data_IF_728376298553
#
_entry.id   IF_728376298553
#
_cell.length_a   1.000
_cell.length_b   1.000
_cell.length_c   1.000
_cell.angle_alpha   90.00
_cell.angle_beta   90.00
_cell.angle_gamma   90.00
#
_symmetry.space_group_name_H-M   'P 1'
#
loop_
_entity.id
_entity.type
_entity.pdbx_description
1 polymer ?
#
# COMPACT_ATOMS: atom_id res chain seq x y z
N UNK A 1 27.31 -8.27 -11.16
CA UNK A 1 26.28 -7.93 -12.14
C UNK A 1 24.68 -7.98 -11.67
N UNK A 2 24.41 -7.32 -11.22
CA UNK A 2 23.15 -7.47 -10.33
C UNK A 2 22.07 -7.62 -11.21
N UNK A 3 21.58 -8.80 -11.93
CA UNK A 3 20.38 -8.77 -12.49
C UNK A 3 19.22 -9.23 -12.09
N UNK A 4 18.40 -8.15 -11.46
CA UNK A 4 17.04 -7.99 -10.68
C UNK A 4 16.45 -7.72 -11.95
N UNK A 5 15.68 -9.14 -11.85
CA UNK A 5 14.93 -9.83 -12.54
C UNK A 5 13.29 -10.63 -11.80
N UNK A 6 12.17 -10.54 -11.97
CA UNK A 6 11.11 -11.34 -11.34
C UNK A 6 11.58 -12.78 -11.18
N UNK A 7 11.33 -13.08 -10.60
CA UNK A 7 11.15 -14.63 -10.86
C UNK A 7 10.04 -15.15 -9.45
N UNK A 8 9.14 -16.61 -10.63
CA UNK A 8 7.92 -17.25 -9.70
C UNK A 8 7.89 -17.95 -9.10
N UNK A 9 8.09 -18.01 -7.61
CA UNK A 9 8.22 -19.36 -6.83
C UNK A 9 6.75 -20.26 -6.17
N UNK A 10 7.13 -21.19 -5.79
CA UNK A 10 5.79 -22.21 -4.85
C UNK A 10 6.39 -21.78 -3.54
N UNK A 11 5.70 -21.09 -2.65
CA UNK A 11 5.92 -21.36 -0.97
C UNK A 11 5.61 -22.64 -0.46
N UNK A 12 4.10 -22.95 -0.55
CA UNK A 12 3.80 -23.90 0.08
C UNK A 12 3.81 -25.31 -1.49
N UNK A 13 3.42 -26.38 -0.88
CA UNK A 13 2.89 -27.15 -1.22
C UNK A 13 1.45 -27.33 -2.44
N UNK A 14 1.29 -27.22 -3.72
CA UNK A 14 -0.26 -27.32 -4.29
C UNK A 14 -1.03 -28.19 -4.02
N UNK A 15 -0.74 -29.43 -3.21
CA UNK A 15 -1.39 -30.50 -2.84
C UNK A 15 -1.91 -30.29 -1.46
N UNK A 16 -3.33 -29.79 -0.86
CA UNK A 16 -3.85 -29.67 -0.04
C UNK A 16 -3.08 -29.35 1.38
N UNK A 17 -2.40 -29.12 1.73
CA UNK A 17 -2.05 -29.64 2.68
C UNK A 17 -0.02 -28.00 3.17
N UNK A 18 -0.90 -26.95 3.62
CA UNK A 18 -0.34 -25.26 3.93
C UNK A 18 1.18 -25.79 4.46
N UNK A 19 1.56 -27.19 4.60
CA UNK A 19 3.16 -27.15 5.32
C UNK A 19 4.34 -26.46 4.14
N UNK A 20 5.55 -25.86 4.93
CA UNK A 20 6.38 -25.16 4.21
C UNK A 20 7.08 -26.41 3.55
N UNK A 21 7.84 -25.68 2.46
CA UNK A 21 8.82 -26.09 1.87
C UNK A 21 9.73 -25.71 2.28
N UNK A 22 10.70 -27.13 3.04
CA UNK A 22 11.68 -26.90 3.83
C UNK A 22 12.98 -26.54 3.40
N UNK A 23 13.49 -25.64 2.44
CA UNK A 23 14.13 -24.64 1.83
C UNK A 23 13.86 -23.22 1.89
N UNK A 24 12.49 -23.01 1.99
CA UNK A 24 11.96 -21.39 2.67
C UNK A 24 11.52 -22.01 3.72
N UNK A 25 11.75 -20.46 4.65
CA UNK A 25 11.14 -19.98 5.84
C UNK A 25 9.93 -18.74 5.28
N UNK A 26 9.03 -19.34 6.07
CA UNK A 26 7.66 -17.98 6.14
C UNK A 26 7.86 -17.30 7.54
N UNK A 27 7.44 -16.58 7.81
CA UNK A 27 6.92 -15.65 8.79
C UNK A 27 5.94 -14.18 8.83
N UNK A 28 4.81 -14.31 9.88
CA UNK A 28 4.73 -12.65 9.95
C UNK A 28 5.40 -11.91 10.85
N UNK A 29 5.73 -10.56 10.49
CA UNK A 29 6.11 -9.67 11.26
C UNK A 29 5.52 -9.53 12.37
N UNK A 30 4.52 -9.83 12.74
CA UNK A 30 3.90 -9.28 13.74
C UNK A 30 2.47 -8.18 13.52
N UNK A 31 2.46 -7.48 15.03
CA UNK A 31 1.20 -6.20 14.89
C UNK A 31 1.72 -5.10 14.37
N UNK A 32 1.25 -4.16 13.64
CA UNK A 32 1.18 -3.27 12.62
C UNK A 32 0.46 -1.97 13.62
N UNK A 33 1.08 -0.68 13.37
CA UNK A 33 0.30 0.54 13.47
C UNK A 33 -0.81 0.40 12.60
N UNK A 34 -1.29 -0.22 11.81
CA UNK A 34 -2.40 -0.57 10.96
C UNK A 34 -2.88 -1.48 9.41
N UNK A 35 -3.37 -1.76 9.03
CA UNK A 35 -3.60 -3.23 7.93
C UNK A 35 -3.13 -4.32 8.57
N UNK A 36 -3.57 -4.51 9.94
CA UNK A 36 -3.88 -5.71 10.74
C UNK A 36 -4.71 -6.73 10.44
N UNK A 37 -5.29 -6.35 9.43
CA UNK A 37 -6.65 -7.82 8.46
C UNK A 37 -5.18 -8.34 7.30
N UNK A 38 -3.99 -7.70 7.24
CA UNK A 38 -3.04 -7.91 6.17
C UNK A 38 -2.09 -8.55 6.49
N UNK A 39 -1.90 -10.04 6.73
CA UNK A 39 -0.34 -10.74 6.90
C UNK A 39 0.78 -10.51 6.54
N UNK A 40 1.46 -9.11 6.30
CA UNK A 40 2.89 -8.69 6.36
C UNK A 40 3.27 -9.86 6.30
N UNK A 41 4.43 -10.43 5.80
CA UNK A 41 5.22 -11.01 6.44
C UNK A 41 6.50 -10.97 6.15
N UNK A 42 7.75 -11.93 6.18
CA UNK A 42 8.97 -12.19 6.34
C UNK A 42 9.07 -13.36 5.18
N UNK A 43 10.20 -13.96 4.26
CA UNK A 43 10.68 -14.93 3.10
C UNK A 43 11.79 -14.73 3.51
N UNK A 44 12.23 -16.12 3.67
CA UNK A 44 13.68 -16.34 3.33
C UNK A 44 13.90 -17.80 2.60
N UNK A 45 15.02 -17.76 1.48
CA UNK A 45 15.37 -19.00 0.61
C UNK A 45 16.60 -19.61 1.26
N UNK A 46 16.77 -20.57 1.35
CA UNK A 46 18.33 -21.73 1.83
C UNK A 46 18.30 -22.06 -0.16
N UNK A 47 19.32 -21.90 -0.66
CA UNK A 47 19.93 -22.74 -1.63
C UNK A 47 18.27 -23.61 -2.59
N UNK A 48 17.20 -22.36 -2.81
CA UNK A 48 16.13 -22.81 -3.47
C UNK A 48 15.76 -22.74 -4.50
N UNK A 49 15.69 -24.03 -5.39
CA UNK A 49 15.85 -23.94 -6.95
C UNK A 49 14.71 -24.14 -7.45
N UNK A 50 14.32 -23.58 -8.71
CA UNK A 50 13.59 -23.21 -9.79
C UNK A 50 14.11 -23.27 -11.46
N UNK A 51 13.08 -23.89 -11.87
CA UNK A 51 13.17 -23.75 -13.37
C UNK A 51 13.49 -22.91 -14.38
N UNK A 52 14.55 -22.44 -14.92
CA UNK A 52 14.35 -21.14 -15.50
C UNK A 52 13.20 -20.36 -16.07
N UNK A 53 12.09 -21.08 -16.74
CA UNK A 53 11.03 -20.84 -17.37
C UNK A 53 9.89 -20.14 -16.15
N UNK A 54 10.90 -20.03 -14.41
CA UNK A 54 10.05 -19.30 -14.05
C UNK A 54 10.35 -18.11 -14.05
N UNK A 55 11.91 -17.65 -14.69
CA UNK A 55 11.96 -15.85 -14.63
C UNK A 55 10.82 -15.46 -15.51
N UNK A 56 10.28 -13.97 -15.07
CA UNK A 56 9.63 -13.66 -16.00
C UNK A 56 9.88 -12.93 -17.12
N UNK A 57 9.92 -13.58 -18.19
CA UNK A 57 10.71 -13.29 -19.60
C UNK A 57 10.52 -12.61 -20.73
N UNK A 58 9.58 -11.30 -20.19
CA UNK A 58 9.05 -10.22 -20.91
C UNK A 58 9.56 -9.49 -22.03
N UNK A 59 10.84 -9.12 -20.61
CA UNK A 59 11.55 -7.62 -21.27
C UNK A 59 12.55 -8.26 -21.78
N UNK A 60 13.23 -8.94 -20.17
CA UNK A 60 14.41 -9.21 -20.01
C UNK A 60 14.75 -11.34 -20.26
N UNK A 61 15.62 -11.64 -21.03
CA UNK A 61 15.73 -13.46 -21.20
C UNK A 61 16.89 -13.51 -20.90
N UNK A 62 16.84 -15.68 -20.70
CA UNK A 62 17.89 -16.01 -19.77
C UNK A 62 18.00 -17.25 -21.15
N UNK A 63 18.72 -17.59 -22.11
CA UNK A 63 18.76 -18.33 -22.71
C UNK A 63 18.62 -19.78 -21.70
N UNK A 64 18.64 -21.07 -22.85
CA UNK A 64 19.35 -22.52 -21.83
C UNK A 64 20.64 -22.32 -22.06
N UNK A 65 21.29 -21.43 -22.80
CA UNK A 65 22.98 -21.53 -22.40
C UNK A 65 23.86 -20.93 -21.30
N UNK A 66 22.79 -19.98 -20.98
CA UNK A 66 22.87 -18.84 -20.00
C UNK A 66 23.21 -17.11 -20.28
N UNK A 67 23.00 -17.44 -21.68
CA UNK A 67 23.49 -15.98 -22.65
C UNK A 67 22.09 -14.83 -21.74
N UNK A 68 22.56 -13.73 -22.09
CA UNK A 68 21.33 -12.69 -21.27
C UNK A 68 20.89 -12.43 -22.36
N UNK A 69 19.81 -11.46 -22.48
CA UNK A 69 19.50 -10.50 -23.05
C UNK A 69 18.55 -9.42 -22.28
N UNK A 70 19.64 -8.29 -21.87
CA UNK A 70 18.77 -6.81 -21.68
C UNK A 70 17.85 -6.47 -22.15
N UNK A 71 16.57 -5.90 -21.26
CA UNK A 71 15.86 -5.23 -21.35
C UNK A 71 15.87 -3.83 -22.23
N UNK A 72 14.83 -3.30 -22.44
CA UNK A 72 15.10 -1.80 -23.81
C UNK A 72 15.37 -1.17 -22.81
N UNK A 73 14.56 -1.13 -21.68
CA UNK A 73 14.20 -0.09 -20.04
C UNK A 73 14.91 -0.70 -19.51
N UNK A 74 16.09 -0.19 -18.44
CA UNK A 74 16.80 -0.57 -17.60
C UNK A 74 15.48 -0.97 -15.93
N UNK A 75 14.66 -0.23 -16.12
CA UNK A 75 13.46 0.31 -15.32
C UNK A 75 11.77 -0.08 -15.76
N UNK A 76 12.10 -1.08 -16.44
CA UNK A 76 10.39 -1.40 -17.24
C UNK A 76 9.87 -2.12 -16.39
N UNK A 77 10.56 -2.77 -15.37
CA UNK A 77 10.38 -4.11 -14.73
C UNK A 77 9.44 -3.31 -13.38
N UNK A 78 9.64 -2.24 -13.21
CA UNK A 78 8.60 -1.41 -11.62
C UNK A 78 8.09 -1.13 -12.48
N UNK A 79 7.17 -1.15 -13.25
CA UNK A 79 5.92 -0.95 -14.16
C UNK A 79 4.75 -0.60 -13.24
N UNK A 80 4.28 -1.73 -12.45
CA UNK A 80 3.92 -1.54 -11.33
C UNK A 80 3.96 -0.79 -10.02
N UNK A 81 4.78 -0.52 -9.81
CA UNK A 81 5.03 0.60 -8.56
C UNK A 81 4.75 2.45 -9.10
N UNK A 82 4.80 2.00 -10.35
CA UNK A 82 4.59 3.27 -10.92
C UNK A 82 2.92 3.44 -10.74
N UNK A 83 2.72 2.21 -11.15
CA UNK A 83 0.94 2.27 -11.43
C UNK A 83 0.21 2.38 -10.33
N UNK A 84 0.84 1.73 -9.14
CA UNK A 84 -0.08 2.01 -7.91
C UNK A 84 0.35 3.43 -7.32
N UNK A 85 1.10 3.82 -7.61
CA UNK A 85 2.17 5.59 -7.62
C UNK A 85 0.39 6.28 -7.77
N UNK A 86 0.33 6.17 -9.19
CA UNK A 86 -0.57 7.05 -9.83
C UNK A 86 -2.15 6.75 -9.14
N UNK A 87 -2.25 5.55 -9.06
CA UNK A 87 -3.56 5.25 -8.31
C UNK A 87 -3.92 5.46 -6.55
N UNK A 88 -2.48 5.59 -5.83
CA UNK A 88 -2.86 5.86 -4.58
C UNK A 88 -2.78 7.87 -4.65
N UNK A 89 -3.16 8.39 -5.32
CA UNK A 89 -3.52 10.04 -5.47
C UNK A 89 -4.94 9.91 -5.19
N UNK A 90 -5.67 9.15 -6.40
CA UNK A 90 -7.12 8.88 -6.02
C UNK A 90 -7.51 8.24 -4.76
N UNK A 91 -7.09 7.35 -4.26
CA UNK A 91 -6.85 6.55 -2.87
C UNK A 91 -6.72 7.75 -1.88
N UNK A 92 -5.83 8.36 -1.84
CA UNK A 92 -5.24 9.77 -0.94
C UNK A 92 -6.85 10.75 -0.78
N UNK A 93 -7.48 11.10 -1.47
CA UNK A 93 -8.52 11.73 -1.80
C UNK A 93 -9.57 11.15 -1.36
N UNK A 94 -9.95 9.86 -1.26
CA UNK A 94 -11.01 9.51 -0.76
C UNK A 94 -10.88 8.93 0.18
N UNK A 95 -9.44 8.65 0.87
CA UNK A 95 -9.43 8.71 2.70
C UNK A 95 -9.75 9.88 2.82
N UNK A 96 -9.22 11.44 2.73
CA UNK A 96 -9.21 12.60 3.37
C UNK A 96 -10.82 13.03 3.26
N UNK A 97 -11.30 12.61 2.06
CA UNK A 97 -12.70 12.49 1.72
C UNK A 97 -13.89 12.14 3.14
N UNK A 98 -13.97 11.04 3.45
CA UNK A 98 -13.66 10.23 4.61
C UNK A 98 -13.98 11.23 6.16
N UNK A 99 -12.36 11.35 6.19
CA UNK A 99 -12.40 12.14 7.35
C UNK A 99 -12.73 13.79 7.76
N UNK A 100 -12.36 14.01 6.70
CA UNK A 100 -13.28 15.97 6.23
C UNK A 100 -15.00 15.67 6.62
N UNK A 101 -15.81 14.49 5.90
CA UNK A 101 -16.94 14.65 5.74
C UNK A 101 -17.35 14.23 7.44
N UNK A 102 -17.01 13.39 7.69
CA UNK A 102 -17.47 13.02 9.66
C UNK A 102 -17.02 14.16 10.47
N UNK A 103 -15.66 14.87 10.03
CA UNK A 103 -15.35 16.10 10.66
C UNK A 103 -16.54 17.06 10.63
N UNK A 104 -17.21 17.58 9.36
CA UNK A 104 -17.89 18.48 9.02
C UNK A 104 -19.14 18.50 9.68
N UNK A 105 -19.74 16.94 9.53
CA UNK A 105 -20.83 16.33 9.97
C UNK A 105 -20.83 16.56 11.50
N UNK A 106 -20.26 16.12 12.34
CA UNK A 106 -19.79 16.27 13.87
C UNK A 106 -19.62 18.02 13.83
N UNK A 107 -19.07 18.64 13.26
CA UNK A 107 -19.39 20.28 13.52
C UNK A 107 -20.30 20.89 13.53
N UNK A 108 -20.96 20.92 12.19
CA UNK A 108 -22.45 21.24 12.51
C UNK A 108 -23.46 21.28 13.66
N UNK A 109 -23.19 20.16 13.99
CA UNK A 109 -24.14 19.40 15.41
C UNK A 109 -23.87 19.85 16.56
N UNK A 110 -21.95 19.69 17.11
CA UNK A 110 -21.65 19.98 17.86
C UNK A 110 -21.61 21.36 18.49
N UNK A 111 -22.12 21.68 19.72
CA UNK A 111 -22.28 23.18 19.94
C UNK A 111 -21.11 23.06 21.21
N UNK A 112 -20.75 24.15 21.64
CA UNK A 112 -19.66 25.31 22.48
C UNK A 112 -19.04 25.76 22.40
N UNK A 113 -18.66 26.58 24.00
CA UNK A 113 -17.98 27.72 23.81
C UNK A 113 -19.53 29.28 23.42
N UNK A 114 -18.73 30.28 23.96
CA UNK A 114 -20.06 31.22 23.15
C UNK A 114 -19.03 31.75 23.46
N UNK A 115 -19.50 32.72 21.57
CA UNK A 115 -18.73 33.82 20.85
C UNK A 115 -19.22 35.44 21.40
N UNK A 116 -19.97 35.09 21.67
CA UNK A 116 -21.40 36.29 22.19
C UNK A 116 -21.72 36.02 23.79
N UNK A 117 -20.70 36.81 24.76
CA UNK A 117 -21.13 36.55 25.79
C UNK A 117 -23.16 36.36 26.50
N UNK A 118 -23.30 35.67 26.83
CA UNK A 118 -24.98 35.13 27.38
C UNK A 118 -25.71 34.91 25.71
N UNK A 119 -25.00 34.38 24.87
CA UNK A 119 -26.10 33.97 23.61
C UNK A 119 -26.03 32.53 23.76
N UNK A 120 -25.79 31.83 24.59
CA UNK A 120 -25.40 30.46 24.48
C UNK A 120 -24.73 29.59 23.64
N UNK A 121 -24.80 28.39 23.51
CA UNK A 121 -23.38 27.74 22.48
C UNK A 121 -23.92 27.63 20.98
N UNK A 122 -22.67 28.25 20.63
CA UNK A 122 -22.66 28.24 19.11
C UNK A 122 -22.03 27.03 18.55
N UNK A 123 -22.45 26.71 17.30
CA UNK A 123 -22.24 25.61 16.33
C UNK A 123 -20.35 25.73 16.52
N UNK A 124 -19.41 24.50 16.42
CA UNK A 124 -18.04 24.50 16.62
C UNK A 124 -17.82 24.89 14.78
N UNK A 125 -18.25 24.91 14.04
CA UNK A 125 -18.08 25.34 12.71
C UNK A 125 -18.10 26.43 12.54
N UNK A 126 -19.23 27.09 13.14
CA UNK A 126 -19.65 28.72 13.07
C UNK A 126 -17.66 29.54 13.20
N UNK A 127 -16.95 28.79 14.29
CA UNK A 127 -15.73 29.49 14.66
C UNK A 127 -14.74 29.83 13.36
N UNK A 128 -14.08 30.76 12.81
CA UNK A 128 -13.21 30.70 12.08
C UNK A 128 -12.04 29.35 12.31
N UNK A 129 -11.81 29.41 13.41
CA UNK A 129 -10.56 28.47 13.44
C UNK A 129 -10.96 26.70 13.29
N UNK A 130 -12.09 26.98 13.13
CA UNK A 130 -12.88 25.38 12.65
C UNK A 130 -12.81 25.47 11.38
N UNK A 131 -13.55 26.55 10.59
CA UNK A 131 -13.41 26.09 9.44
C UNK A 131 -12.35 26.68 8.39
N UNK A 132 -10.99 27.30 9.17
CA UNK A 132 -9.69 26.87 8.42
C UNK A 132 -9.08 25.78 8.32
N UNK A 133 -9.27 24.99 9.36
CA UNK A 133 -8.69 23.67 9.27
C UNK A 133 -9.67 22.78 8.56
N UNK A 134 -10.92 23.16 8.02
CA UNK A 134 -11.57 21.83 7.77
C UNK A 134 -11.74 21.91 6.09
N UNK A 135 -12.41 23.16 5.80
CA UNK A 135 -12.55 23.87 4.17
C UNK A 135 -10.83 24.00 3.35
N UNK A 136 -10.25 24.09 4.02
CA UNK A 136 -8.95 23.91 2.98
C UNK A 136 -8.87 22.30 2.60
N UNK A 137 -9.10 21.18 3.67
CA UNK A 137 -8.60 19.73 3.29
C UNK A 137 -9.88 19.23 3.01
N UNK A 138 -11.02 20.05 2.67
CA UNK A 138 -12.22 19.76 1.70
C UNK A 138 -11.90 20.40 0.18
N UNK A 139 -11.27 21.38 -0.03
CA UNK A 139 -10.72 21.49 -1.67
C UNK A 139 -9.57 20.69 -2.31
N UNK A 140 -9.06 20.13 -1.39
CA UNK A 140 -8.04 19.52 -1.79
C UNK A 140 -8.31 17.82 -2.47
#
# INVERSE_FOLDING_TARGET
MNICCPLLFSSKNSKRNFYEIVSITVGDIGPKMAYNSTDNGFLAFDHYRIPRLNMLMKYARVAADGTYTRPPHAKVGYSTMVFVRAHMIRHQAMYASYAVTTAIRYSVIRRQGEIKPNCGEVKILDYQTQQYRLLPQLAR
#
